data_IF_906898666455
#
_entry.id   IF_906898666455
#
_cell.length_a   1.000
_cell.length_b   1.000
_cell.length_c   1.000
_cell.angle_alpha   90.00
_cell.angle_beta   90.00
_cell.angle_gamma   90.00
#
_symmetry.space_group_name_H-M   'P 1'
#
loop_
_entity.id
_entity.type
_entity.pdbx_description
1 polymer ?
#
# COMPACT_ATOMS: atom_id res chain seq x y z
N UNK A 1 11.48 -29.12 18.69
CA UNK A 1 11.17 -28.34 17.36
C UNK A 1 11.72 -27.00 17.04
N UNK A 2 12.83 -27.29 16.52
CA UNK A 2 13.88 -25.87 16.13
C UNK A 2 13.26 -25.21 15.49
N UNK A 3 12.73 -23.64 15.41
CA UNK A 3 12.31 -22.76 14.44
C UNK A 3 13.04 -23.14 12.95
N UNK A 4 12.94 -23.23 12.02
CA UNK A 4 13.10 -22.92 10.69
C UNK A 4 13.96 -21.41 10.77
N UNK A 5 15.29 -21.49 10.48
CA UNK A 5 16.22 -20.25 10.17
C UNK A 5 15.24 -19.42 9.09
N UNK A 6 15.19 -17.93 10.27
CA UNK A 6 14.37 -17.04 9.30
C UNK A 6 15.41 -16.47 8.27
N UNK A 7 14.72 -16.46 6.93
CA UNK A 7 15.14 -15.56 5.74
C UNK A 7 15.87 -14.60 5.92
N UNK A 8 16.95 -14.05 5.52
CA UNK A 8 17.07 -12.68 5.17
C UNK A 8 16.60 -12.02 4.69
N UNK A 9 16.04 -10.66 4.54
CA UNK A 9 15.37 -9.58 3.98
C UNK A 9 16.95 -9.34 3.00
N UNK A 10 16.55 -9.36 1.58
CA UNK A 10 17.45 -8.61 0.47
C UNK A 10 17.40 -6.99 0.85
N UNK A 11 18.92 -6.69 1.18
CA UNK A 11 19.15 -5.58 1.41
C UNK A 11 18.42 -3.99 0.52
N UNK A 12 18.91 -4.68 -0.76
CA UNK A 12 18.37 -3.77 -1.54
C UNK A 12 16.47 -3.40 -1.82
N UNK A 13 15.53 -4.29 -1.42
CA UNK A 13 14.41 -4.37 -0.78
C UNK A 13 14.07 -3.63 0.19
N UNK A 14 14.90 -3.83 1.10
CA UNK A 14 15.05 -2.76 2.26
C UNK A 14 14.79 -1.51 2.38
N UNK A 15 16.17 -1.06 1.30
CA UNK A 15 16.67 0.21 0.92
C UNK A 15 15.52 1.06 0.45
N UNK A 16 14.92 0.38 -0.73
CA UNK A 16 13.84 0.58 -1.48
C UNK A 16 12.49 0.84 -0.34
N UNK A 17 12.16 -0.28 0.06
CA UNK A 17 11.06 0.40 0.95
C UNK A 17 11.14 0.95 2.03
N UNK A 18 12.85 1.57 2.78
CA UNK A 18 12.95 2.41 3.51
C UNK A 18 12.79 3.96 2.99
N UNK A 19 13.29 4.05 1.72
CA UNK A 19 12.96 5.14 1.11
C UNK A 19 11.33 5.73 0.55
N UNK A 20 11.19 4.81 0.15
CA UNK A 20 9.26 5.12 0.17
C UNK A 20 8.85 5.32 1.28
N UNK A 21 9.00 4.62 2.35
CA UNK A 21 8.05 4.93 3.89
C UNK A 21 8.95 6.78 4.40
N UNK A 22 9.74 6.96 3.87
CA UNK A 22 10.71 7.99 3.97
C UNK A 22 9.91 9.39 3.25
N UNK A 23 9.43 9.16 1.71
CA UNK A 23 9.36 9.74 0.57
C UNK A 23 8.48 10.82 1.13
N UNK A 24 8.23 12.51 1.21
CA UNK A 24 7.49 13.34 1.51
C UNK A 24 7.16 14.39 0.28
N UNK A 25 6.32 14.80 -0.21
CA UNK A 25 5.50 15.68 -0.85
C UNK A 25 5.85 16.58 -0.78
N UNK A 26 6.28 18.07 -1.22
CA UNK A 26 6.12 19.13 -1.12
C UNK A 26 4.56 19.40 -1.20
N UNK A 27 4.76 20.69 -0.71
CA UNK A 27 3.00 21.62 -1.07
C UNK A 27 3.09 22.27 -2.26
N UNK A 28 3.98 22.35 -3.08
CA UNK A 28 4.14 22.08 -4.18
C UNK A 28 3.78 20.97 -5.60
N UNK A 29 4.31 19.86 -4.92
CA UNK A 29 4.26 18.71 -5.69
C UNK A 29 2.93 18.22 -5.38
N UNK A 30 1.92 18.40 -4.41
CA UNK A 30 0.61 17.81 -3.71
C UNK A 30 -0.47 18.02 -4.54
N UNK A 31 -0.68 19.33 -5.42
CA UNK A 31 -1.34 19.56 -6.40
C UNK A 31 -1.39 18.68 -7.70
N UNK A 32 0.07 18.56 -8.02
CA UNK A 32 0.68 18.11 -9.22
C UNK A 32 0.26 16.30 -9.35
N UNK A 33 0.00 16.00 -7.58
CA UNK A 33 0.19 14.64 -7.68
C UNK A 33 -1.28 14.49 -7.20
N UNK A 34 -2.16 15.06 -6.78
CA UNK A 34 -3.89 14.30 -6.56
C UNK A 34 -4.74 15.02 -7.59
N UNK A 35 -4.41 16.01 -8.33
CA UNK A 35 -5.47 16.60 -9.22
C UNK A 35 -5.95 16.03 -11.18
N UNK A 36 -4.09 15.68 -11.44
CA UNK A 36 -5.11 15.01 -12.72
C UNK A 36 -5.82 13.35 -12.70
N UNK A 37 -5.43 12.46 -11.32
CA UNK A 37 -6.55 11.68 -11.30
C UNK A 37 -6.68 11.40 -10.14
N UNK A 38 -7.85 10.71 -9.29
CA UNK A 38 -7.62 10.74 -8.08
C UNK A 38 -6.64 9.70 -7.25
N UNK A 39 -5.62 9.92 -6.44
CA UNK A 39 -4.52 9.27 -6.02
C UNK A 39 -5.61 7.79 -5.45
N UNK A 40 -4.23 6.84 -5.07
CA UNK A 40 -4.54 5.29 -4.84
C UNK A 40 -4.33 5.42 -3.04
N UNK A 41 -4.70 5.21 -2.05
CA UNK A 41 -3.89 4.79 -0.80
C UNK A 41 -3.83 2.96 -0.81
N UNK A 42 -2.76 2.60 -0.93
CA UNK A 42 -2.79 1.17 -0.67
C UNK A 42 -1.38 0.61 0.72
N UNK A 43 -2.14 -0.53 1.14
CA UNK A 43 -1.87 -0.60 2.83
C UNK A 43 -1.06 -2.46 2.77
N UNK A 44 -1.26 -2.69 1.92
CA UNK A 44 -0.63 -4.28 1.46
C UNK A 44 0.12 -4.42 0.57
N UNK A 45 0.65 -5.31 -0.07
CA UNK A 45 1.83 -5.66 -1.06
C UNK A 45 2.22 -4.55 -1.49
N UNK A 46 1.23 -3.81 -2.60
CA UNK A 46 1.50 -2.85 -3.17
C UNK A 46 2.32 -1.37 -2.57
N UNK A 47 2.39 -1.69 -1.04
CA UNK A 47 3.30 -0.52 -0.33
C UNK A 47 4.66 -1.17 -0.61
N UNK A 48 5.12 -2.15 -1.42
CA UNK A 48 6.62 -2.59 -1.66
C UNK A 48 6.76 -1.78 -2.92
N UNK A 49 7.78 -1.57 -3.03
CA UNK A 49 8.31 -0.62 -4.36
C UNK A 49 8.64 -1.86 -5.39
N UNK A 50 9.16 -2.85 -5.12
CA UNK A 50 9.38 -3.66 -6.49
C UNK A 50 7.87 -4.86 -6.32
N UNK A 51 6.84 -4.69 -5.69
CA UNK A 51 5.85 -5.74 -6.10
C UNK A 51 5.13 -4.50 -7.30
N UNK A 52 4.85 -3.20 -6.35
CA UNK A 52 4.62 -2.08 -7.56
C UNK A 52 4.74 -1.87 -8.77
N UNK A 53 6.37 -1.78 -8.66
CA UNK A 53 6.92 -1.99 -10.23
C UNK A 53 6.44 -3.13 -11.03
N UNK A 54 6.38 -4.20 -10.56
CA UNK A 54 6.06 -5.54 -11.40
C UNK A 54 4.91 -5.06 -11.57
N UNK A 55 3.43 -4.70 -10.85
CA UNK A 55 2.35 -4.37 -11.34
C UNK A 55 2.19 -3.44 -12.14
N UNK A 56 3.34 -2.64 -12.45
CA UNK A 56 3.12 -1.31 -13.37
C UNK A 56 4.04 -1.92 -14.65
N UNK A 57 4.55 -2.50 -14.67
CA UNK A 57 5.34 -2.92 -15.50
C UNK A 57 6.81 -2.49 -15.79
N UNK A 58 7.10 -1.84 -14.82
CA UNK A 58 8.56 -1.21 -14.36
C UNK A 58 9.29 -2.36 -14.45
N UNK A 59 10.44 -2.13 -14.92
CA UNK A 59 11.65 -3.24 -15.11
C UNK A 59 12.77 -2.98 -14.81
N UNK A 60 13.20 -2.06 -14.97
CA UNK A 60 14.22 -1.22 -15.01
C UNK A 60 14.59 -0.76 -13.54
N UNK A 61 15.83 -0.46 -12.87
CA UNK A 61 16.17 0.29 -11.66
C UNK A 61 15.49 1.50 -11.29
N UNK A 62 15.91 2.64 -12.24
CA UNK A 62 15.70 3.90 -12.28
C UNK A 62 14.47 4.09 -12.65
N UNK A 63 13.16 3.39 -13.19
CA UNK A 63 12.26 3.59 -12.87
C UNK A 63 11.48 3.46 -11.93
N UNK A 64 11.99 2.00 -11.11
CA UNK A 64 11.47 2.28 -9.74
C UNK A 64 11.98 3.40 -8.20
N UNK A 65 13.11 3.55 -9.01
CA UNK A 65 13.51 5.09 -8.24
C UNK A 65 12.36 6.55 -8.59
N UNK A 66 12.28 6.33 -9.65
CA UNK A 66 11.30 7.51 -10.14
C UNK A 66 9.71 7.33 -9.65
N UNK A 67 9.71 5.84 -9.62
CA UNK A 67 8.45 5.45 -9.18
C UNK A 67 7.89 6.17 -7.50
N UNK A 68 8.63 5.99 -6.56
CA UNK A 68 9.08 6.46 -5.76
C UNK A 68 8.51 7.71 -5.22
N UNK A 69 9.04 8.29 -6.05
CA UNK A 69 8.57 10.04 -6.27
C UNK A 69 7.23 10.57 -6.06
N UNK A 70 6.16 9.35 -6.97
CA UNK A 70 4.87 9.22 -7.17
C UNK A 70 4.12 8.98 -5.61
N UNK A 71 4.96 8.24 -4.59
CA UNK A 71 4.17 7.64 -3.44
C UNK A 71 4.58 8.82 -2.10
N UNK A 72 3.78 8.79 -1.36
CA UNK A 72 3.86 9.38 0.13
C UNK A 72 3.25 8.75 0.95
N UNK A 73 4.08 8.62 2.48
CA UNK A 73 3.03 7.78 3.48
C UNK A 73 1.98 8.80 4.19
N UNK A 74 1.36 8.07 4.22
CA UNK A 74 -0.14 8.00 4.65
C UNK A 74 -0.78 7.40 5.27
N UNK A 75 -2.19 7.53 6.17
CA UNK A 75 -2.66 7.35 7.61
C UNK A 75 -4.10 7.03 7.53
N UNK A 76 -4.62 5.94 7.19
CA UNK A 76 -5.97 5.85 7.20
C UNK A 76 -7.10 5.50 9.11
N UNK A 77 -7.55 6.67 8.36
CA UNK A 77 -8.84 6.37 10.06
C UNK A 77 -9.75 5.96 10.16
N UNK A 78 -10.13 4.92 11.66
CA UNK A 78 -11.31 3.93 11.56
C UNK A 78 -11.42 2.87 10.60
N UNK A 79 -10.45 2.73 10.20
CA UNK A 79 -9.50 1.19 9.97
C UNK A 79 -9.04 0.13 10.53
N UNK A 80 -9.10 -0.88 10.43
CA UNK A 80 -7.88 -1.80 10.92
C UNK A 80 -7.39 -2.83 10.24
N UNK A 81 -6.29 -3.16 10.11
CA UNK A 81 -5.34 -4.51 9.10
C UNK A 81 -5.71 -5.77 9.23
N UNK A 82 -6.02 -6.24 8.88
CA UNK A 82 -6.67 -8.00 8.91
C UNK A 82 -6.37 -8.81 8.09
N UNK A 83 -6.35 -10.40 8.15
CA UNK A 83 -5.92 -11.19 6.78
C UNK A 83 -7.08 -11.87 6.45
N UNK A 84 -7.09 -12.52 5.03
CA UNK A 84 -7.44 -12.77 4.46
C UNK A 84 -7.52 -14.59 5.15
N UNK A 85 -8.32 -15.41 5.85
CA UNK A 85 -7.54 -16.60 6.08
C UNK A 85 -7.29 -18.09 5.11
N UNK A 86 -7.53 -17.65 4.03
CA UNK A 86 -7.48 -18.55 3.00
C UNK A 86 -5.86 -18.17 2.03
N UNK A 87 -6.18 -17.03 1.78
CA UNK A 87 -5.05 -16.40 0.87
C UNK A 87 -4.26 -15.90 1.48
N UNK A 88 -3.83 -15.55 2.85
CA UNK A 88 -2.80 -14.99 3.60
C UNK A 88 -3.04 -13.59 3.46
N UNK A 89 -3.72 -12.91 2.54
CA UNK A 89 -3.49 -11.79 1.49
C UNK A 89 -4.11 -10.34 3.05
N UNK A 90 -3.06 -9.59 3.28
CA UNK A 90 -3.74 -8.48 3.97
C UNK A 90 -4.99 -7.87 3.40
N UNK A 91 -5.76 -7.25 4.38
CA UNK A 91 -7.36 -6.84 3.81
C UNK A 91 -7.19 -5.45 4.91
N UNK A 92 -7.75 -4.70 4.67
CA UNK A 92 -9.04 -3.69 5.62
C UNK A 92 -10.09 -3.58 5.85
N UNK A 93 -11.04 -3.72 7.04
CA UNK A 93 -12.25 -3.68 7.15
C UNK A 93 -12.29 -2.18 8.34
N UNK A 94 -13.84 -1.32 7.92
CA UNK A 94 -14.04 0.04 8.60
C UNK A 94 -14.06 -0.93 10.25
N UNK A 95 -13.93 0.42 11.30
CA UNK A 95 -14.24 -0.16 12.64
C UNK A 95 -14.26 1.23 13.35
N UNK A 96 -15.78 0.97 14.63
CA UNK A 96 -15.98 2.13 15.35
C UNK A 96 -14.89 2.07 16.34
N UNK A 97 -13.83 1.20 16.38
CA UNK A 97 -12.61 1.49 17.70
C UNK A 97 -11.74 2.49 17.32
N UNK A 98 -11.14 3.22 17.96
CA UNK A 98 -9.55 3.77 17.40
C UNK A 98 -8.76 2.88 16.67
N UNK A 99 -8.72 3.29 15.67
CA UNK A 99 -7.47 2.01 15.05
C UNK A 99 -7.09 3.40 13.53
N UNK A 100 -6.31 3.03 13.18
CA UNK A 100 -4.86 3.58 11.98
C UNK A 100 -4.57 2.25 11.01
N UNK A 101 -4.56 2.57 9.96
CA UNK A 101 -4.23 1.77 9.00
C UNK A 101 -2.65 2.68 8.13
N UNK A 102 -1.55 2.40 8.73
CA UNK A 102 0.02 3.09 8.19
C UNK A 102 -0.42 2.67 6.45
N UNK A 103 0.02 3.27 5.28
CA UNK A 103 0.21 2.57 3.89
C UNK A 103 0.95 3.96 3.21
N UNK A 104 0.32 3.88 2.08
CA UNK A 104 1.48 4.72 1.17
C UNK A 104 0.14 5.24 0.23
N UNK A 105 0.27 6.62 -0.12
CA UNK A 105 -0.59 7.04 -1.46
C UNK A 105 -0.05 7.06 -2.41
N UNK A 106 -0.20 7.03 -3.64
CA UNK A 106 0.53 6.94 -4.53
C UNK A 106 -0.73 8.20 -5.40
N UNK A 107 -0.02 9.08 -5.85
CA UNK A 107 -0.41 10.03 -6.84
C UNK A 107 -0.08 10.46 -8.48
N UNK A 108 -0.60 10.33 -9.30
CA UNK A 108 -0.30 10.54 -11.06
C UNK A 108 -0.28 9.94 -11.68
N UNK A 109 -1.09 9.07 -11.23
CA UNK A 109 -1.33 7.79 -11.73
C UNK A 109 -2.26 7.81 -13.18
N UNK A 110 -1.81 7.43 -14.06
CA UNK A 110 -2.64 7.46 -15.06
C UNK A 110 -3.27 6.49 -15.56
N UNK A 111 -4.79 6.32 -16.03
CA UNK A 111 -6.03 5.64 -15.55
C UNK A 111 -5.54 3.91 -16.26
N UNK A 112 -4.52 4.09 -17.23
CA UNK A 112 -3.94 2.86 -17.47
C UNK A 112 -2.90 2.01 -16.40
N UNK A 113 -2.43 2.87 -15.84
CA UNK A 113 -1.82 2.38 -14.38
C UNK A 113 -2.54 2.12 -13.05
N UNK A 114 -4.15 2.55 -13.25
CA UNK A 114 -4.86 2.13 -12.21
C UNK A 114 -5.93 0.76 -12.81
N UNK A 115 -5.70 0.52 -14.12
CA UNK A 115 -5.76 -0.28 -14.22
C UNK A 115 -5.37 -1.99 -14.32
N UNK A 116 -4.08 -1.69 -14.36
CA UNK A 116 -3.13 -2.57 -13.68
C UNK A 116 -3.10 -3.26 -12.75
N UNK A 117 -3.44 -1.90 -11.45
CA UNK A 117 -3.45 -2.11 -9.77
C UNK A 117 -4.89 -2.81 -9.82
N UNK A 118 -6.20 -2.68 -10.76
CA UNK A 118 -7.16 -3.12 -10.38
C UNK A 118 -7.30 -4.93 -10.82
N UNK A 119 -6.26 -5.29 -11.77
CA UNK A 119 -5.99 -6.41 -12.27
C UNK A 119 -5.78 -6.81 -11.19
N UNK A 120 -4.25 -6.57 -10.63
CA UNK A 120 -3.30 -6.95 -9.91
C UNK A 120 -4.68 -7.40 -8.49
N UNK A 121 -5.30 -6.52 -8.01
CA UNK A 121 -6.44 -6.85 -6.93
C UNK A 121 -7.41 -8.05 -7.42
N UNK A 122 -7.54 -7.64 -8.43
CA UNK A 122 -8.60 -8.63 -8.93
C UNK A 122 -9.76 -8.80 -8.90
N UNK A 123 -10.86 -9.77 -9.64
CA UNK A 123 -12.56 -9.41 -9.30
C UNK A 123 -12.22 -9.95 -7.79
N UNK A 124 -13.10 -9.96 -6.63
CA UNK A 124 -12.94 -10.70 -5.20
C UNK A 124 -13.62 -9.42 -4.23
N UNK A 125 -13.88 -9.81 -3.09
CA UNK A 125 -14.51 -9.63 -2.09
C UNK A 125 -13.99 -8.10 -1.38
N UNK A 126 -13.10 -7.32 -2.32
CA UNK A 126 -12.33 -5.95 -2.59
C UNK A 126 -13.21 -5.14 -2.93
N UNK A 127 -14.01 -4.36 -2.57
CA UNK A 127 -14.73 -2.76 -2.91
C UNK A 127 -13.93 -1.77 -3.08
N UNK A 128 -13.80 -1.07 -4.39
CA UNK A 128 -13.14 0.37 -4.24
C UNK A 128 -14.20 1.26 -3.79
N UNK A 129 -13.54 1.83 -2.96
CA UNK A 129 -14.13 3.20 -2.67
C UNK A 129 -13.61 4.57 -2.40
N UNK A 130 -14.52 5.45 -1.78
CA UNK A 130 -13.43 6.93 -1.47
C UNK A 130 -12.94 6.87 -0.09
N UNK A 131 -11.60 7.20 0.15
CA UNK A 131 -11.58 7.34 1.64
C UNK A 131 -11.16 8.86 1.59
N UNK A 132 -11.01 9.69 3.03
CA UNK A 132 -9.96 10.74 3.32
C UNK A 132 -9.08 10.04 4.03
N UNK A 133 -7.36 10.41 3.42
CA UNK A 133 -6.43 9.73 4.55
C UNK A 133 -5.65 11.36 4.60
N UNK A 134 -4.51 10.77 5.68
CA UNK A 134 -3.66 11.78 5.82
C UNK A 134 -2.26 11.71 5.64
N UNK A 135 -1.86 13.08 5.10
CA UNK A 135 -0.55 12.97 4.54
C UNK A 135 0.35 13.82 5.43
N UNK A 136 1.71 13.49 5.78
CA UNK A 136 2.66 14.83 6.02
C UNK A 136 3.33 15.19 4.90
N UNK A 137 3.80 16.42 5.11
CA UNK A 137 4.13 17.16 3.75
C UNK A 137 5.71 17.49 4.42
N UNK A 138 6.78 17.74 3.39
CA UNK A 138 8.12 17.72 3.84
C UNK A 138 8.21 19.19 4.71
N UNK A 139 7.54 19.97 5.23
CA UNK A 139 7.34 21.20 5.96
C UNK A 139 6.82 20.44 7.23
N UNK A 140 6.45 19.13 7.02
CA UNK A 140 5.58 18.42 8.18
C UNK A 140 3.98 19.10 8.51
N UNK A 141 3.51 20.00 7.04
CA UNK A 141 2.12 20.12 7.64
C UNK A 141 1.60 18.72 7.31
N UNK A 142 0.47 18.49 7.83
CA UNK A 142 -0.50 17.67 7.98
C UNK A 142 -1.69 18.13 6.71
N UNK A 143 -2.01 17.03 5.87
CA UNK A 143 -3.37 17.15 4.87
C UNK A 143 -4.03 16.01 4.67
N UNK A 144 -4.95 16.40 4.74
CA UNK A 144 -6.22 15.32 4.31
C UNK A 144 -6.38 15.34 2.86
N UNK A 145 -6.41 14.01 2.09
CA UNK A 145 -6.59 14.00 1.12
C UNK A 145 -7.81 12.75 0.47
N UNK A 146 -8.51 13.15 -0.36
CA UNK A 146 -9.53 11.88 -0.57
C UNK A 146 -8.89 11.09 -1.78
N UNK A 147 -8.94 9.75 -1.41
CA UNK A 147 -7.84 8.79 -2.17
C UNK A 147 -9.27 7.46 -2.27
N UNK A 148 -8.43 6.89 -3.08
CA UNK A 148 -9.19 5.82 -3.47
C UNK A 148 -8.75 4.36 -2.73
N UNK A 149 -9.73 3.57 -2.29
CA UNK A 149 -8.85 2.62 -1.51
C UNK A 149 -9.63 1.07 -1.82
N UNK A 150 -8.92 0.00 -1.58
CA UNK A 150 -9.62 -0.96 -1.27
C UNK A 150 -10.07 -1.73 -0.13
N UNK A 151 -11.29 -1.90 0.42
CA UNK A 151 -11.80 -2.57 1.58
C UNK A 151 -12.79 -3.48 1.42
N UNK A 152 -12.14 -4.55 2.66
CA UNK A 152 -13.02 -5.55 2.55
C UNK A 152 -14.85 -5.50 2.50
N UNK A 153 -14.97 -6.27 1.72
CA UNK A 153 -16.71 -6.01 1.33
C UNK A 153 -17.74 -8.18 1.21
N UNK A 154 -16.57 -8.54 2.14
CA UNK A 154 -16.74 -10.60 2.27
C UNK A 154 -17.88 -10.41 3.52
N UNK A 155 -17.45 -11.71 3.85
CA UNK A 155 -17.95 -12.21 4.89
C UNK A 155 -16.80 -12.39 5.72
N UNK A 156 -16.98 -11.51 7.46
CA UNK A 156 -16.18 -10.99 8.36
C UNK A 156 -15.48 -12.61 9.17
N UNK A 157 -16.41 -13.95 8.93
CA UNK A 157 -15.84 -15.41 9.05
C UNK A 157 -14.54 -15.62 8.50
N UNK A 158 -14.60 -15.04 7.06
CA UNK A 158 -13.24 -15.35 6.33
C UNK A 158 -11.98 -14.59 6.62
N UNK A 159 -12.10 -13.49 7.59
CA UNK A 159 -11.24 -12.99 8.04
C UNK A 159 -10.67 -13.62 9.58
N UNK A 160 -9.07 -13.83 9.52
CA UNK A 160 -8.47 -14.03 10.84
C UNK A 160 -7.61 -12.41 11.07
N UNK A 161 -7.84 -12.13 12.91
CA UNK A 161 -7.23 -11.33 13.29
C UNK A 161 -5.72 -11.33 13.77
N UNK A 162 -4.92 -11.56 12.62
CA UNK A 162 -3.37 -11.79 12.42
C UNK A 162 -2.91 -10.78 11.80
N UNK A 163 -1.96 -9.98 12.38
CA UNK A 163 -0.64 -8.54 12.34
C UNK A 163 -0.12 -9.46 11.09
N UNK A 164 -0.06 -8.45 9.82
CA UNK A 164 0.44 -8.60 8.75
C UNK A 164 1.09 -6.97 8.77
N UNK A 165 2.81 -7.59 8.21
CA UNK A 165 3.57 -6.39 8.53
C UNK A 165 4.15 -6.89 6.76
N UNK A 166 4.86 -4.78 5.96
CA UNK A 166 5.71 -5.34 5.03
C UNK A 166 6.89 -6.26 5.15
N UNK A 167 7.16 -6.30 6.45
CA UNK A 167 8.75 -7.02 7.08
C UNK A 167 8.70 -8.67 7.17
N UNK A 168 7.20 -8.99 7.33
CA UNK A 168 6.98 -10.62 7.44
C UNK A 168 6.86 -10.97 6.11
N UNK A 169 6.35 -10.11 5.10
CA UNK A 169 6.12 -10.49 3.73
C UNK A 169 7.40 -10.63 3.10
N UNK A 170 8.30 -9.43 3.14
CA UNK A 170 9.99 -9.69 2.65
C UNK A 170 10.53 -10.61 3.45
N UNK A 171 10.42 -11.36 4.56
CA UNK A 171 10.76 -12.28 5.03
C UNK A 171 10.44 -13.83 4.61
N UNK A 172 9.23 -13.53 4.57
CA UNK A 172 8.66 -15.32 4.35
C UNK A 172 8.61 -15.51 2.56
N UNK A 173 8.15 -14.50 2.11
CA UNK A 173 8.40 -14.19 0.40
C UNK A 173 6.41 -14.89 0.78
N UNK A 174 5.63 -14.12 -0.28
CA UNK A 174 4.87 -14.64 -0.73
C UNK A 174 4.46 -16.40 -1.08
N UNK A 175 3.73 -16.81 -0.84
CA UNK A 175 3.41 -18.21 -2.13
C UNK A 175 3.22 -17.34 -3.01
N UNK A 176 4.00 -17.66 -4.36
CA UNK A 176 3.64 -17.31 -5.57
C UNK A 176 1.98 -17.76 -6.09
N UNK A 177 1.78 -16.85 -6.90
CA UNK A 177 0.62 -16.67 -7.59
C UNK A 177 1.10 -16.11 -8.56
#
# INVERSE_FOLDING_TARGET
>A
MSEPPKKKIDQESLRLYSKTMATRWEQAELYTMITPTTPIFVYCTLMLPWVLARVLNITDYDGIEEMIGYTTRATLQSYFRTQVKTAGMPTIVHTTQEAAVDGILIGGLEPHAMAKIDTYIGPGLLKKETVEVEIELRDGNKVKVAALTYVWDGPMETLEAKHWTPLDFMRDGSPEA
#
